data_IF_042175362079
#
_entry.id   IF_042175362079
#
_cell.length_a   1.000
_cell.length_b   1.000
_cell.length_c   1.000
_cell.angle_alpha   90.00
_cell.angle_beta   90.00
_cell.angle_gamma   90.00
#
_symmetry.space_group_name_H-M   'P 1'
#
loop_
_entity.id
_entity.type
_entity.pdbx_description
1 polymer ?
#
# COMPACT_ATOMS: atom_id res chain seq x y z
N UNK A 1 -19.49 -6.71 -4.38
CA UNK A 1 -20.83 -5.92 -3.47
C UNK A 1 -20.62 -6.04 -2.29
N UNK A 2 -20.61 -4.63 -1.63
CA UNK A 2 -19.87 -4.28 0.13
C UNK A 2 -21.39 -4.98 0.96
N UNK A 3 -20.84 -5.42 1.52
CA UNK A 3 -22.20 -6.57 2.77
C UNK A 3 -22.40 -5.27 3.66
N UNK A 4 -23.65 -5.00 4.10
CA UNK A 4 -24.15 -3.65 4.77
C UNK A 4 -23.66 -4.28 6.24
N UNK A 5 -23.29 -3.10 6.94
CA UNK A 5 -23.01 -3.34 8.36
C UNK A 5 -24.29 -4.22 9.20
N UNK A 6 -25.40 -4.02 9.29
CA UNK A 6 -26.23 -5.09 9.78
C UNK A 6 -26.14 -6.32 9.34
N UNK A 7 -25.95 -6.90 8.00
CA UNK A 7 -25.97 -8.40 7.61
C UNK A 7 -24.27 -8.73 8.40
N UNK A 8 -23.48 -7.51 8.36
CA UNK A 8 -21.94 -7.71 9.28
C UNK A 8 -22.32 -8.02 10.52
N UNK A 9 -22.97 -7.26 10.62
CA UNK A 9 -23.42 -8.15 13.14
C UNK A 9 -24.07 -9.20 13.09
N UNK A 10 -24.81 -9.59 11.64
CA UNK A 10 -25.40 -10.77 11.91
C UNK A 10 -24.98 -12.23 11.96
N UNK A 11 -23.48 -12.12 10.63
CA UNK A 11 -22.64 -12.96 10.49
C UNK A 11 -22.02 -12.87 11.27
N UNK A 12 -21.48 -11.78 12.08
CA UNK A 12 -20.67 -12.20 13.47
C UNK A 12 -21.14 -12.52 14.83
N UNK A 13 -22.63 -12.64 15.02
CA UNK A 13 -23.58 -13.25 16.08
C UNK A 13 -23.41 -14.64 15.87
N UNK A 14 -23.32 -14.98 14.49
CA UNK A 14 -23.46 -16.32 13.69
C UNK A 14 -22.14 -16.89 14.13
N UNK A 15 -21.14 -16.42 13.61
CA UNK A 15 -19.70 -16.99 14.12
C UNK A 15 -19.50 -17.30 15.41
N UNK A 16 -19.90 -16.25 16.28
CA UNK A 16 -19.86 -16.28 17.39
C UNK A 16 -20.71 -17.27 18.37
N UNK A 17 -21.32 -17.95 17.70
CA UNK A 17 -22.68 -18.82 18.32
C UNK A 17 -21.83 -19.86 18.09
N UNK A 18 -21.22 -19.86 16.98
CA UNK A 18 -20.40 -21.37 16.58
C UNK A 18 -19.08 -21.38 17.29
N UNK A 19 -18.71 -20.57 17.24
CA UNK A 19 -17.28 -20.55 18.18
C UNK A 19 -17.60 -20.56 19.82
N UNK A 20 -18.58 -20.36 20.17
CA UNK A 20 -19.33 -20.88 21.70
C UNK A 20 -19.57 -22.44 21.46
N UNK A 21 -20.24 -22.58 20.63
CA UNK A 21 -20.86 -24.23 20.36
C UNK A 21 -19.67 -24.92 20.19
N UNK A 22 -18.24 -24.76 20.01
CA UNK A 22 -17.26 -25.78 19.75
C UNK A 22 -16.68 -26.30 21.42
N UNK A 23 -16.79 -25.48 22.07
CA UNK A 23 -16.99 -25.77 23.58
C UNK A 23 -17.56 -26.94 23.97
N UNK A 24 -17.04 -27.62 24.92
CA UNK A 24 -17.75 -28.58 25.63
C UNK A 24 -19.33 -28.14 26.15
N UNK A 25 -20.30 -29.16 26.00
CA UNK A 25 -21.33 -28.66 26.67
C UNK A 25 -21.95 -28.26 27.49
N UNK A 26 -21.00 -28.72 28.59
CA UNK A 26 -21.16 -28.00 29.95
C UNK A 26 -19.63 -26.82 30.74
N UNK A 27 -19.33 -26.57 29.70
CA UNK A 27 -18.23 -25.16 29.38
C UNK A 27 -18.85 -24.15 29.12
N UNK A 28 -20.28 -24.55 27.72
CA UNK A 28 -20.50 -23.65 27.63
C UNK A 28 -21.58 -22.70 28.12
N UNK A 29 -22.24 -22.34 29.48
CA UNK A 29 -23.01 -21.71 29.94
C UNK A 29 -21.68 -20.82 30.76
N UNK A 30 -20.60 -21.30 30.84
CA UNK A 30 -19.56 -20.54 31.69
C UNK A 30 -19.43 -19.64 30.67
N UNK A 31 -18.42 -20.50 29.29
CA UNK A 31 -18.13 -19.57 28.57
C UNK A 31 -19.25 -18.30 28.15
N UNK A 32 -20.20 -18.59 28.10
CA UNK A 32 -21.27 -17.41 27.94
C UNK A 32 -21.23 -16.09 29.28
N UNK A 33 -21.12 -16.74 30.41
CA UNK A 33 -21.44 -15.82 31.86
C UNK A 33 -20.23 -14.99 31.43
N UNK A 34 -18.60 -15.75 31.60
CA UNK A 34 -17.44 -14.74 30.96
C UNK A 34 -17.32 -13.85 30.11
N UNK A 35 -18.60 -14.13 28.97
CA UNK A 35 -18.70 -12.74 28.03
C UNK A 35 -19.53 -11.84 28.38
N UNK A 36 -20.24 -11.72 29.91
CA UNK A 36 -21.66 -11.16 30.15
C UNK A 36 -22.93 -11.60 29.44
N UNK A 37 -23.13 -12.63 28.64
CA UNK A 37 -23.96 -13.00 28.22
C UNK A 37 -25.02 -13.65 29.35
N UNK A 38 -26.46 -13.92 29.39
CA UNK A 38 -27.66 -14.15 30.20
C UNK A 38 -26.87 -15.53 30.72
N UNK A 39 -28.02 -15.67 31.98
CA UNK A 39 -27.45 -16.93 32.50
C UNK A 39 -28.98 -17.77 31.69
N UNK A 40 -28.77 -18.81 32.01
CA UNK A 40 -30.16 -20.06 31.38
C UNK A 40 -29.56 -21.53 31.78
N UNK A 41 -30.77 -22.13 32.16
CA UNK A 41 -30.74 -24.07 32.21
C UNK A 41 -29.67 -24.46 31.57
N UNK A 42 -28.64 -25.01 32.36
CA UNK A 42 -27.67 -26.01 31.80
C UNK A 42 -28.39 -27.23 30.90
N UNK A 43 -29.73 -26.79 31.23
CA UNK A 43 -30.25 -28.32 30.36
C UNK A 43 -30.31 -27.64 28.88
N UNK A 44 -30.72 -26.81 28.58
CA UNK A 44 -30.68 -25.98 27.31
C UNK A 44 -29.59 -26.09 26.50
N UNK A 45 -28.16 -26.36 27.10
CA UNK A 45 -26.88 -26.03 26.41
C UNK A 45 -26.53 -27.30 26.02
N UNK A 46 -27.39 -28.66 26.74
CA UNK A 46 -26.79 -30.09 26.24
C UNK A 46 -27.67 -30.69 25.02
N UNK A 47 -28.95 -29.70 24.81
CA UNK A 47 -30.21 -29.57 23.74
C UNK A 47 -29.41 -29.63 22.33
N UNK A 48 -28.84 -27.96 22.40
CA UNK A 48 -27.81 -27.76 21.11
C UNK A 48 -27.23 -26.42 22.01
N UNK A 49 -25.75 -26.69 21.89
CA UNK A 49 -24.56 -25.95 22.23
C UNK A 49 -25.15 -24.57 21.65
N UNK A 50 -25.21 -24.53 20.56
CA UNK A 50 -25.42 -23.57 19.45
C UNK A 50 -26.79 -22.25 19.71
N UNK A 51 -27.73 -23.06 19.79
CA UNK A 51 -28.82 -22.24 20.03
C UNK A 51 -28.96 -21.72 21.48
N UNK A 52 -28.26 -22.66 22.33
CA UNK A 52 -27.85 -21.82 23.94
C UNK A 52 -27.10 -20.63 23.63
N UNK A 53 -26.18 -20.15 22.48
CA UNK A 53 -25.46 -19.42 22.79
C UNK A 53 -26.53 -18.42 21.54
N UNK A 54 -26.69 -18.82 20.47
CA UNK A 54 -27.51 -18.14 19.53
C UNK A 54 -28.78 -17.09 20.39
N UNK A 55 -29.62 -18.06 21.28
CA UNK A 55 -30.43 -16.70 21.55
C UNK A 55 -30.36 -15.29 22.85
N UNK A 56 -29.22 -15.93 23.27
CA UNK A 56 -28.13 -14.90 24.40
C UNK A 56 -27.65 -14.11 23.55
N UNK A 57 -27.33 -14.54 21.90
CA UNK A 57 -26.35 -13.12 21.31
C UNK A 57 -27.29 -12.78 20.97
N UNK A 58 -28.91 -12.74 20.44
CA UNK A 58 -29.97 -12.45 20.10
C UNK A 58 -30.42 -11.46 20.44
N UNK A 59 -30.34 -11.16 21.77
CA UNK A 59 -30.58 -9.77 22.61
C UNK A 59 -29.81 -8.79 23.00
N UNK A 60 -28.24 -9.12 22.39
CA UNK A 60 -27.35 -8.23 22.33
C UNK A 60 -27.32 -7.36 21.64
N UNK A 61 -27.11 -5.87 22.57
CA UNK A 61 -26.74 -5.16 21.32
C UNK A 61 -25.80 -5.22 20.22
N UNK A 62 -26.23 -4.22 19.05
CA UNK A 62 -25.09 -4.86 18.06
C UNK A 62 -23.43 -4.01 18.24
N UNK A 63 -23.43 -2.84 19.18
CA UNK A 63 -22.29 -2.39 19.54
C UNK A 63 -21.26 -3.26 20.52
N UNK A 64 -21.85 -3.99 21.44
CA UNK A 64 -21.11 -4.65 21.97
C UNK A 64 -20.99 -6.74 21.79
N UNK A 65 -21.50 -6.55 20.67
CA UNK A 65 -20.97 -7.86 19.45
C UNK A 65 -19.75 -7.92 19.44
N UNK A 66 -19.15 -7.10 18.78
CA UNK A 66 -17.69 -7.13 18.41
C UNK A 66 -16.11 -6.77 19.62
N UNK A 67 -16.73 -5.99 20.68
CA UNK A 67 -16.09 -6.41 21.96
C UNK A 67 -16.19 -7.87 22.29
N UNK A 68 -17.12 -8.60 22.48
CA UNK A 68 -17.54 -9.89 22.87
C UNK A 68 -16.20 -10.71 21.67
N UNK A 69 -16.53 -10.79 20.59
CA UNK A 69 -15.95 -11.37 19.55
C UNK A 69 -14.49 -11.36 19.79
N UNK A 70 -13.90 -10.52 20.30
CA UNK A 70 -12.58 -10.37 20.44
C UNK A 70 -12.35 -10.41 21.45
N UNK A 71 -13.08 -10.76 22.34
CA UNK A 71 -13.01 -11.34 23.91
C UNK A 71 -12.82 -12.63 24.00
N UNK A 72 -13.58 -13.45 23.04
CA UNK A 72 -12.98 -14.76 23.12
C UNK A 72 -12.31 -15.12 22.29
N UNK A 73 -11.80 -14.90 20.90
CA UNK A 73 -10.40 -14.78 19.94
C UNK A 73 -9.26 -14.40 21.32
N UNK A 74 -8.85 -14.51 22.53
CA UNK A 74 -7.73 -14.57 23.11
C UNK A 74 -7.78 -16.14 23.79
N UNK A 75 -9.22 -16.10 24.07
CA UNK A 75 -8.88 -17.78 24.39
C UNK A 75 -8.98 -19.13 23.05
N UNK A 76 -9.29 -18.47 21.71
CA UNK A 76 -9.62 -19.37 20.87
C UNK A 76 -9.22 -19.02 20.08
N UNK A 77 -8.80 -20.65 18.78
CA UNK A 77 -8.68 -20.58 17.78
C UNK A 77 -9.61 -20.59 16.83
N UNK A 78 -10.08 -19.62 15.95
CA UNK A 78 -11.53 -19.56 14.74
C UNK A 78 -11.44 -18.62 14.14
N UNK A 79 -10.82 -19.02 12.47
CA UNK A 79 -11.04 -18.27 11.38
C UNK A 79 -12.57 -17.74 11.21
N UNK A 80 -13.49 -18.26 11.15
CA UNK A 80 -14.32 -17.90 10.64
C UNK A 80 -14.49 -16.88 11.65
N UNK A 81 -14.59 -16.50 12.87
CA UNK A 81 -14.93 -15.38 13.56
C UNK A 81 -14.18 -14.48 13.87
N UNK A 82 -12.76 -14.96 13.62
CA UNK A 82 -11.35 -13.57 13.57
C UNK A 82 -11.81 -12.88 11.97
N UNK A 83 -12.19 -13.96 10.90
CA UNK A 83 -12.73 -13.12 9.59
C UNK A 83 -13.56 -12.07 9.38
N UNK A 84 -14.66 -12.38 10.50
CA UNK A 84 -16.06 -11.30 10.67
C UNK A 84 -15.03 -10.43 11.77
N UNK A 85 -14.74 -10.65 12.14
CA UNK A 85 -13.78 -9.72 13.25
C UNK A 85 -13.42 -8.20 12.13
N UNK A 86 -12.02 -9.09 11.59
CA UNK A 86 -11.59 -8.07 10.46
C UNK A 86 -12.30 -7.30 9.99
N UNK A 87 -13.57 -7.92 9.06
CA UNK A 87 -14.05 -7.43 8.09
C UNK A 87 -14.81 -6.03 8.51
N UNK A 88 -15.16 -6.05 9.91
CA UNK A 88 -16.02 -5.31 10.73
C UNK A 88 -14.66 -4.27 11.38
N UNK A 89 -13.67 -4.27 11.26
CA UNK A 89 -12.63 -3.02 11.73
C UNK A 89 -12.36 -2.79 10.79
N UNK A 90 -12.15 -3.20 9.40
CA UNK A 90 -11.27 -2.81 8.36
C UNK A 90 -12.78 -1.83 7.71
N UNK A 91 -14.04 -1.21 8.16
CA UNK A 91 -14.98 -0.60 7.96
C UNK A 91 -13.97 1.13 7.94
N UNK A 92 -14.39 1.54 6.84
CA UNK A 92 -13.51 3.34 7.35
C UNK A 92 -12.36 3.27 6.99
N UNK A 93 -11.55 2.23 7.05
CA UNK A 93 -10.30 1.98 6.71
C UNK A 93 -9.60 2.30 4.98
N UNK A 94 -8.88 2.84 4.79
CA UNK A 94 -8.26 2.27 3.54
C UNK A 94 -7.88 0.95 2.89
N UNK A 95 -8.69 0.78 1.93
CA UNK A 95 -9.06 -0.86 1.35
C UNK A 95 -8.24 -1.02 -0.09
N UNK A 96 -7.73 -2.45 -0.34
CA UNK A 96 -7.51 -3.17 -1.04
C UNK A 96 -8.85 -3.12 -2.04
N UNK A 97 -9.09 -2.28 -3.04
CA UNK A 97 -10.35 -2.46 -4.07
C UNK A 97 -10.61 -3.70 -4.79
N UNK A 98 -11.68 -4.03 -5.32
CA UNK A 98 -12.09 -4.77 -5.84
C UNK A 98 -11.27 -5.03 -7.58
N UNK A 99 -11.04 -3.88 -7.91
CA UNK A 99 -10.05 -3.86 -9.27
C UNK A 99 -8.91 -4.19 -9.06
N UNK A 100 -8.04 -3.72 -7.67
CA UNK A 100 -6.50 -4.74 -7.11
C UNK A 100 -6.97 -5.94 -7.01
N UNK A 101 -7.49 -6.37 -6.27
CA UNK A 101 -7.77 -7.95 -6.02
C UNK A 101 -8.01 -8.57 -7.45
N UNK A 102 -9.03 -7.92 -8.27
CA UNK A 102 -8.64 -8.76 -9.80
C UNK A 102 -7.50 -8.61 -10.64
N UNK A 103 -6.76 -7.82 -10.43
CA UNK A 103 -5.30 -7.32 -11.03
C UNK A 103 -4.42 -8.71 -10.28
N UNK A 104 -4.19 -8.42 -8.78
CA UNK A 104 -3.50 -9.72 -8.07
C UNK A 104 -3.64 -10.71 -8.50
N UNK A 105 -4.95 -11.53 -8.22
CA UNK A 105 -5.49 -12.94 -8.85
C UNK A 105 -5.18 -12.87 -10.54
N UNK A 106 -4.87 -11.88 -11.16
CA UNK A 106 -4.25 -12.27 -12.90
C UNK A 106 -2.67 -12.69 -12.41
N UNK A 107 -1.92 -11.69 -11.77
CA UNK A 107 -0.83 -12.52 -11.75
C UNK A 107 -0.41 -13.76 -11.16
N UNK A 108 -1.47 -14.13 -10.40
CA UNK A 108 -1.31 -15.72 -10.23
C UNK A 108 -1.86 -16.68 -10.99
N UNK A 109 -2.62 -16.59 -12.43
CA UNK A 109 -3.05 -16.86 -13.56
C UNK A 109 -1.58 -17.24 -14.23
N UNK A 110 -0.48 -16.72 -14.28
CA UNK A 110 0.68 -17.06 -15.26
C UNK A 110 1.23 -17.54 -14.64
N UNK A 111 1.55 -17.73 -13.00
CA UNK A 111 3.10 -17.69 -12.23
C UNK A 111 2.38 -19.14 -11.36
N UNK A 112 3.24 -19.67 -10.97
CA UNK A 112 2.95 -21.01 -9.80
C UNK A 112 2.57 -19.96 -8.63
N UNK A 113 2.04 -20.62 -7.41
CA UNK A 113 1.78 -19.98 -6.20
C UNK A 113 3.41 -19.82 -5.58
N UNK A 114 4.11 -21.37 -5.67
CA UNK A 114 5.31 -21.49 -5.02
C UNK A 114 5.98 -21.88 -6.01
N UNK A 115 7.70 -21.76 -5.66
CA UNK A 115 8.89 -22.57 -6.49
C UNK A 115 9.73 -22.98 -5.62
N UNK A 116 9.67 -23.60 -4.17
CA UNK A 116 10.59 -23.97 -3.25
C UNK A 116 9.72 -25.29 -2.41
N UNK A 117 8.17 -25.18 -2.57
CA UNK A 117 6.93 -26.07 -1.91
C UNK A 117 6.15 -26.41 -3.09
N UNK A 118 5.61 -27.40 -2.55
CA UNK A 118 4.22 -27.73 -3.18
C UNK A 118 3.07 -27.02 -2.90
N UNK A 119 1.63 -26.72 -4.21
CA UNK A 119 1.58 -25.63 -4.00
C UNK A 119 0.51 -26.21 -3.47
N UNK A 120 -0.55 -27.20 -3.17
CA UNK A 120 -1.33 -27.76 -2.11
C UNK A 120 -0.83 -27.74 0.07
N UNK A 121 0.65 -27.55 -0.23
CA UNK A 121 0.89 -27.51 0.90
C UNK A 121 1.13 -25.96 0.99
N UNK A 122 1.96 -24.96 0.39
CA UNK A 122 1.57 -23.61 0.44
C UNK A 122 0.16 -23.26 0.72
N UNK A 123 -0.55 -23.43 0.00
CA UNK A 123 -2.70 -23.05 0.27
C UNK A 123 -2.62 -23.62 1.84
N UNK A 124 -2.69 -24.56 2.55
CA UNK A 124 -2.74 -25.02 3.65
C UNK A 124 -2.28 -23.86 4.74
N UNK A 125 -0.87 -23.34 4.41
CA UNK A 125 0.02 -22.25 5.26
C UNK A 125 -0.29 -21.09 4.98
N UNK A 126 -0.97 -20.72 4.14
CA UNK A 126 -1.57 -19.39 3.40
C UNK A 126 -3.12 -19.59 4.05
N UNK A 127 -4.09 -20.06 4.04
CA UNK A 127 -4.95 -20.24 4.15
C UNK A 127 -5.95 -21.22 4.75
N UNK A 128 -6.98 -20.64 5.84
CA UNK A 128 -7.52 -22.13 6.85
C UNK A 128 -8.66 -23.01 5.70
N UNK A 129 -7.81 -23.93 4.89
CA UNK A 129 -8.96 -24.97 4.09
C UNK A 129 -9.70 -25.30 4.96
N UNK A 130 -9.56 -26.09 6.57
CA UNK A 130 -10.07 -26.89 7.08
C UNK A 130 -10.94 -26.42 7.97
N UNK A 131 -11.34 -24.88 7.28
CA UNK A 131 -12.53 -24.31 8.52
C UNK A 131 -13.42 -23.74 6.96
N UNK A 132 -12.91 -23.81 5.46
CA UNK A 132 -13.62 -23.83 4.20
C UNK A 132 -14.57 -24.86 4.02
N UNK A 133 -16.09 -24.39 4.34
CA UNK A 133 -16.80 -25.52 3.47
C UNK A 133 -16.73 -25.47 1.74
N UNK A 134 -16.67 -26.77 1.34
CA UNK A 134 -16.75 -27.10 -0.01
C UNK A 134 -17.98 -26.62 -0.62
N UNK A 135 -17.24 -25.70 -2.07
CA UNK A 135 -18.06 -24.84 -2.97
C UNK A 135 -19.45 -25.80 -3.31
N UNK A 136 -19.30 -27.24 -3.54
CA UNK A 136 -19.91 -28.85 -4.48
C UNK A 136 -20.51 -28.89 -3.04
N UNK A 137 -20.69 -28.49 -1.82
CA UNK A 137 -20.95 -29.02 0.05
C UNK A 137 -20.67 -30.44 -0.16
N UNK A 138 -19.26 -31.05 -0.18
CA UNK A 138 -18.93 -32.07 0.22
C UNK A 138 -18.49 -32.07 1.67
N UNK A 139 -18.59 -33.27 2.43
CA UNK A 139 -18.55 -33.04 3.59
C UNK A 139 -16.82 -32.92 4.05
N UNK A 140 -16.00 -33.43 2.97
CA UNK A 140 -14.87 -32.90 2.92
C UNK A 140 -14.39 -31.78 3.14
N UNK A 141 -14.71 -30.64 2.87
CA UNK A 141 -14.80 -29.14 2.47
C UNK A 141 -14.01 -28.59 1.45
N UNK A 142 -13.60 -27.23 1.52
CA UNK A 142 -11.96 -27.41 0.65
C UNK A 142 -10.99 -27.73 0.06
N UNK A 143 -10.75 -28.52 1.00
CA UNK A 143 -9.21 -29.51 0.80
C UNK A 143 -9.61 -30.38 -0.08
N UNK A 144 -10.97 -31.17 0.40
CA UNK A 144 -10.80 -32.10 -0.30
C UNK A 144 -11.18 -32.34 -2.30
N UNK A 145 -11.90 -31.22 -1.98
CA UNK A 145 -12.05 -30.42 -3.55
C UNK A 145 -10.78 -30.04 -4.38
N UNK A 146 -10.06 -29.23 -3.49
CA UNK A 146 -8.48 -29.30 -4.19
C UNK A 146 -8.07 -30.01 -4.52
N UNK A 147 -7.69 -31.33 -3.59
CA UNK A 147 -6.79 -32.79 -3.72
C UNK A 147 -7.54 -32.91 -5.41
N UNK A 148 -9.20 -33.59 -5.35
CA UNK A 148 -9.68 -33.78 -6.07
C UNK A 148 -9.71 -33.00 -7.43
N UNK A 149 -9.28 -31.42 -7.55
CA UNK A 149 -9.51 -30.80 -8.76
C UNK A 149 -8.26 -30.68 -9.38
N UNK A 150 -7.20 -30.02 -8.27
CA UNK A 150 -5.86 -29.78 -8.74
C UNK A 150 -5.06 -30.92 -9.06
N UNK A 151 -5.10 -31.80 -8.08
CA UNK A 151 -4.26 -33.11 -7.81
C UNK A 151 -4.34 -34.22 -8.68
N UNK A 152 -6.44 -34.38 -8.52
CA UNK A 152 -6.42 -35.86 -9.56
C UNK A 152 -6.84 -35.46 -10.92
N UNK A 153 -7.64 -34.62 -10.86
CA UNK A 153 -8.50 -34.27 -12.51
C UNK A 153 -7.38 -33.49 -12.84
N UNK A 154 -7.16 -32.15 -12.66
CA UNK A 154 -6.26 -30.93 -13.08
C UNK A 154 -7.16 -29.98 -14.08
N UNK A 155 -8.37 -29.88 -13.50
CA UNK A 155 -9.12 -29.62 -14.02
C UNK A 155 -9.56 -27.91 -13.26
N UNK A 156 -9.04 -27.83 -12.47
CA UNK A 156 -8.64 -26.45 -11.89
C UNK A 156 -7.73 -25.72 -11.97
N UNK A 157 -8.20 -24.23 -12.46
CA UNK A 157 -6.80 -23.48 -12.72
C UNK A 157 -6.88 -22.49 -11.16
N UNK A 158 -5.35 -22.00 -11.03
CA UNK A 158 -5.17 -21.24 -9.80
C UNK A 158 -5.53 -20.14 -9.32
N UNK A 159 -6.15 -19.52 -10.54
CA UNK A 159 -7.48 -18.30 -10.25
C UNK A 159 -8.41 -18.80 -9.65
N UNK A 160 -9.16 -19.80 -10.22
CA UNK A 160 -10.22 -20.20 -10.31
C UNK A 160 -10.90 -21.47 -8.30
N UNK A 161 -9.24 -22.16 -7.90
CA UNK A 161 -9.14 -22.03 -6.71
C UNK A 161 -8.92 -21.54 -5.51
N UNK A 162 -8.09 -19.86 -6.02
CA UNK A 162 -8.48 -19.08 -5.09
C UNK A 162 -9.12 -17.99 -5.06
N UNK A 163 -10.46 -18.17 -6.12
CA UNK A 163 -11.95 -17.77 -6.02
C UNK A 163 -12.53 -18.62 -4.52
N UNK A 164 -12.84 -19.83 -5.00
CA UNK A 164 -13.26 -21.02 -3.69
C UNK A 164 -12.52 -20.61 -2.47
N UNK A 165 -11.36 -20.38 -1.99
CA UNK A 165 -11.26 -19.99 -1.10
C UNK A 165 -11.39 -18.22 -1.08
N UNK A 166 -11.42 -17.63 -1.76
CA UNK A 166 -12.54 -16.45 -0.87
C UNK A 166 -11.87 -15.34 -1.42
N UNK A 167 -10.75 -15.39 -2.06
CA UNK A 167 -9.24 -14.25 -2.58
C UNK A 167 -10.26 -12.98 -2.57
N UNK A 168 -11.50 -12.70 -3.24
CA UNK A 168 -12.22 -11.96 -3.86
C UNK A 168 -12.81 -11.08 -2.74
N UNK A 169 -12.86 -11.98 -1.68
CA UNK A 169 -14.09 -11.73 -0.55
C UNK A 169 -13.40 -11.87 0.86
N UNK A 170 -12.45 -12.22 0.76
CA UNK A 170 -11.46 -12.12 2.27
C UNK A 170 -11.38 -10.82 2.74
N UNK A 171 -10.98 -10.54 4.46
CA UNK A 171 -10.75 -9.41 4.89
C UNK A 171 -9.66 -9.41 4.46
N UNK A 172 -9.22 -8.03 4.66
CA UNK A 172 -8.00 -7.64 4.42
C UNK A 172 -6.68 -8.18 4.98
N UNK A 173 -6.91 -8.62 6.44
CA UNK A 173 -5.95 -9.50 7.28
C UNK A 173 -5.32 -10.69 6.32
N UNK A 174 -7.23 -11.41 6.22
CA UNK A 174 -6.59 -12.86 5.04
C UNK A 174 -5.51 -12.34 4.05
N UNK A 175 -5.80 -11.45 2.95
CA UNK A 175 -5.65 -11.01 1.67
C UNK A 175 -3.94 -10.84 2.32
N UNK A 176 -3.45 -9.88 3.46
CA UNK A 176 -1.98 -9.12 3.53
C UNK A 176 -1.40 -10.84 3.78
N UNK A 177 -2.16 -11.53 5.02
CA UNK A 177 -1.19 -12.87 5.06
C UNK A 177 -0.70 -13.64 4.14
N UNK A 178 -1.81 -13.78 2.76
CA UNK A 178 -1.90 -14.44 1.48
C UNK A 178 -0.68 -13.75 0.62
N UNK A 179 -0.55 -12.65 0.66
CA UNK A 179 0.76 -11.59 -0.15
C UNK A 179 1.78 -11.87 0.87
N UNK A 180 2.12 -11.78 1.72
CA UNK A 180 3.49 -12.38 2.79
C UNK A 180 3.59 -13.95 2.80
N UNK A 181 2.66 -14.75 2.90
CA UNK A 181 3.02 -15.79 2.50
C UNK A 181 3.50 -16.18 1.12
N UNK A 182 2.74 -15.87 0.29
CA UNK A 182 3.35 -16.07 -0.88
C UNK A 182 4.68 -15.49 -1.53
N UNK A 183 4.99 -14.52 -1.02
CA UNK A 183 6.45 -13.98 -0.98
C UNK A 183 7.27 -14.77 0.34
N UNK A 184 6.78 -15.48 0.88
CA UNK A 184 8.07 -15.86 2.08
C UNK A 184 9.09 -16.08 1.24
N UNK A 185 10.56 -16.37 1.51
CA UNK A 185 12.10 -17.15 0.92
C UNK A 185 11.55 -19.10 1.20
N UNK A 186 10.75 -19.03 2.05
CA UNK A 186 10.79 -20.68 1.84
C UNK A 186 9.79 -21.36 0.70
N UNK A 187 9.02 -19.88 -0.14
CA UNK A 187 7.99 -20.66 -0.71
C UNK A 187 8.53 -20.18 -2.25
N UNK A 188 9.42 -18.87 -2.32
CA UNK A 188 9.98 -18.61 -3.34
C UNK A 188 11.68 -18.75 -3.39
N UNK A 189 12.06 -18.95 -4.76
CA UNK A 189 13.39 -18.56 -5.06
C UNK A 189 13.72 -17.41 -5.17
N UNK A 190 14.74 -17.00 -4.45
CA UNK A 190 15.47 -15.22 -4.22
C UNK A 190 14.65 -14.87 -5.74
N UNK A 191 14.88 -15.13 -7.11
CA UNK A 191 14.28 -14.56 -8.24
C UNK A 191 13.19 -14.57 -8.47
N UNK A 192 12.51 -15.40 -8.02
CA UNK A 192 11.07 -15.43 -7.63
C UNK A 192 10.12 -14.63 -7.29
N UNK A 193 10.59 -14.60 -6.05
CA UNK A 193 10.31 -13.26 -4.75
C UNK A 193 10.27 -12.12 -5.44
N UNK A 194 11.86 -11.79 -5.69
CA UNK A 194 11.95 -10.53 -6.04
C UNK A 194 11.00 -10.16 -7.60
N UNK A 195 10.79 -11.03 -8.66
CA UNK A 195 10.20 -10.82 -9.69
C UNK A 195 8.41 -10.35 -9.10
N UNK A 196 7.98 -11.69 -8.69
CA UNK A 196 6.79 -11.46 -7.94
C UNK A 196 6.39 -10.25 -6.76
N UNK A 197 7.28 -9.50 -5.84
CA UNK A 197 7.08 -8.68 -5.65
C UNK A 197 6.68 -7.62 -6.33
N UNK A 198 8.00 -7.21 -7.52
CA UNK A 198 7.46 -6.46 -8.18
C UNK A 198 6.24 -6.06 -9.13
N UNK A 199 5.44 -7.32 -9.09
CA UNK A 199 4.55 -7.20 -10.04
C UNK A 199 3.69 -7.35 -9.22
N UNK A 200 3.33 -7.47 -7.94
CA UNK A 200 2.33 -7.33 -6.87
C UNK A 200 2.48 -5.72 -6.59
N UNK A 201 3.54 -4.94 -6.36
CA UNK A 201 3.72 -4.08 -5.98
C UNK A 201 3.12 -2.68 -7.38
N UNK A 202 3.29 -3.04 -8.12
CA UNK A 202 2.92 -2.45 -9.56
C UNK A 202 1.05 -2.11 -9.69
N UNK A 203 0.42 -3.11 -8.63
CA UNK A 203 -1.15 -3.34 -9.00
C UNK A 203 -1.52 -2.70 -6.83
N UNK A 204 -0.33 -2.87 -6.07
CA UNK A 204 -0.83 -2.50 -4.63
C UNK A 204 -0.75 -0.83 -4.18
N UNK A 205 0.13 -0.29 -4.89
CA UNK A 205 0.32 1.27 -4.95
C UNK A 205 -0.77 1.77 -5.51
N UNK A 206 -1.44 1.72 -6.17
CA UNK A 206 -3.06 1.83 -6.80
C UNK A 206 -4.20 2.41 -6.06
N UNK A 207 -3.66 1.64 -4.34
CA UNK A 207 -4.56 1.65 -3.06
C UNK A 207 -3.94 1.58 -2.10
N UNK A 208 -2.37 2.36 -2.54
CA UNK A 208 -1.42 2.66 -0.70
C UNK A 208 -1.34 2.34 -0.16
N UNK A 209 -1.13 0.72 -0.84
CA UNK A 209 -0.54 -0.38 -0.30
C UNK A 209 1.11 -0.87 -0.94
N UNK A 210 2.20 -1.38 -0.29
CA UNK A 210 3.31 -2.05 -0.65
C UNK A 210 3.60 -3.35 0.31
N UNK A 211 4.09 -3.98 -0.63
CA UNK A 211 5.54 -5.52 0.28
C UNK A 211 6.64 -4.57 0.24
N UNK A 212 7.23 -4.68 1.08
CA UNK A 212 8.55 -3.99 1.95
C UNK A 212 9.51 -4.97 2.90
N UNK A 213 10.40 -5.07 2.20
CA UNK A 213 11.40 -5.69 3.06
C UNK A 213 11.59 -5.55 4.53
N UNK A 214 10.67 -5.99 5.57
CA UNK A 214 10.68 -5.82 6.50
C UNK A 214 11.72 -5.94 7.62
N UNK A 215 12.66 -7.01 7.27
CA UNK A 215 13.67 -7.50 7.76
C UNK A 215 14.31 -8.76 7.21
N UNK A 216 15.23 -8.94 7.26
CA UNK A 216 16.21 -10.46 6.48
C UNK A 216 15.99 -11.68 7.61
N UNK A 217 15.91 -12.91 7.54
CA UNK A 217 16.29 -13.98 7.98
C UNK A 217 17.20 -15.07 7.24
N UNK A 218 18.72 -15.55 7.17
CA UNK A 218 19.13 -16.36 6.66
C UNK A 218 19.86 -15.84 5.60
N UNK A 219 19.85 -14.63 5.52
CA UNK A 219 20.22 -13.37 4.43
C UNK A 219 19.13 -13.02 3.33
N UNK A 220 18.19 -14.12 3.31
CA UNK A 220 17.01 -13.63 2.87
C UNK A 220 15.82 -13.04 2.99
N UNK A 221 15.19 -11.83 2.08
CA UNK A 221 14.47 -11.21 2.18
C UNK A 221 12.94 -11.78 3.37
N UNK A 222 12.66 -10.87 3.94
CA UNK A 222 10.80 -10.80 4.44
C UNK A 222 10.20 -9.79 4.57
N UNK A 223 8.92 -10.27 3.45
CA UNK A 223 8.49 -9.03 3.25
C UNK A 223 7.20 -8.83 4.13
N UNK A 224 6.98 -7.69 4.31
CA UNK A 224 5.93 -7.59 5.01
C UNK A 224 4.74 -6.58 4.30
N UNK A 225 3.26 -6.09 4.40
CA UNK A 225 2.41 -5.56 3.47
C UNK A 225 2.79 -4.48 4.61
N UNK A 226 2.86 -2.92 3.87
CA UNK A 226 2.47 -1.81 4.73
C UNK A 226 1.69 -0.95 4.08
N UNK A 227 1.11 -0.09 4.57
CA UNK A 227 0.62 1.04 3.71
C UNK A 227 1.91 1.76 2.86
N UNK A 228 1.68 1.80 1.59
CA UNK A 228 2.38 3.19 0.79
C UNK A 228 2.97 3.93 1.18
N UNK A 229 3.17 4.61 2.24
CA UNK A 229 3.58 5.73 2.84
C UNK A 229 4.40 6.73 1.68
N UNK A 230 3.44 7.51 1.57
CA UNK A 230 3.62 9.02 0.94
C UNK A 230 4.30 9.19 2.78
N UNK A 231 5.77 8.56 2.73
CA UNK A 231 6.37 9.08 4.17
C UNK A 231 6.04 10.01 5.32
N UNK A 232 5.04 11.21 4.62
CA UNK A 232 5.07 12.74 5.44
C UNK A 232 3.48 13.09 4.89
N UNK A 233 3.07 13.84 6.04
CA UNK A 233 1.98 14.81 5.11
C UNK A 233 2.26 15.71 3.44
N UNK A 234 3.02 16.12 3.91
CA UNK A 234 4.32 16.52 2.52
C UNK A 234 3.89 16.01 1.28
N UNK A 235 4.54 14.75 1.24
CA UNK A 235 4.48 14.26 0.39
C UNK A 235 3.09 13.57 -0.42
N UNK A 236 1.67 13.61 0.89
CA UNK A 236 0.17 13.85 -0.15
C UNK A 236 0.38 14.94 -0.95
N UNK A 237 0.62 15.99 -0.49
CA UNK A 237 0.58 17.58 -1.01
C UNK A 237 1.29 17.02 -2.58
N UNK A 238 2.73 16.81 -2.38
CA UNK A 238 3.17 16.98 -3.41
C UNK A 238 2.86 15.78 -4.79
N UNK A 239 2.49 14.96 -4.03
CA UNK A 239 2.08 13.95 -5.10
C UNK A 239 0.68 14.17 -5.90
N UNK A 240 0.12 14.73 -4.85
CA UNK A 240 -1.47 15.63 -5.81
C UNK A 240 -1.03 16.41 -6.92
N UNK A 241 -0.05 17.39 -6.34
CA UNK A 241 0.26 18.64 -7.30
C UNK A 241 1.14 17.81 -8.55
N UNK A 242 1.70 17.15 -8.74
CA UNK A 242 2.17 16.22 -9.86
C UNK A 242 2.05 15.61 -10.36
N UNK A 243 0.88 14.78 -9.74
CA UNK A 243 0.11 13.65 -10.40
C UNK A 243 -1.02 14.82 -11.44
N UNK A 244 -0.97 15.90 -10.97
CA UNK A 244 -2.00 16.38 -11.99
C UNK A 244 -1.34 17.62 -12.85
N UNK A 245 -0.11 17.54 -12.78
CA UNK A 245 0.74 18.01 -13.78
C UNK A 245 1.33 17.02 -14.75
N UNK A 246 1.75 16.14 -14.76
CA UNK A 246 2.03 15.13 -15.51
C UNK A 246 2.07 13.75 -14.75
N UNK A 247 0.99 12.88 -14.94
CA UNK A 247 0.88 11.42 -13.76
C UNK A 247 1.70 10.39 -14.46
N UNK A 248 1.86 10.52 -15.69
CA UNK A 248 3.42 9.64 -16.52
C UNK A 248 4.78 9.65 -15.97
N UNK A 249 5.60 10.36 -16.57
CA UNK A 249 6.70 10.81 -16.11
C UNK A 249 7.22 11.51 -14.69
N UNK A 250 6.32 12.50 -14.44
CA UNK A 250 7.29 13.38 -13.36
C UNK A 250 6.66 12.49 -12.31
N UNK A 251 4.97 12.34 -12.14
CA UNK A 251 4.72 11.62 -10.85
C UNK A 251 5.06 10.23 -10.62
N UNK A 252 5.17 9.34 -11.77
CA UNK A 252 6.30 8.22 -11.46
C UNK A 252 7.74 8.53 -10.97
N UNK A 253 8.22 9.63 -11.36
CA UNK A 253 9.47 9.86 -10.72
C UNK A 253 9.40 10.01 -9.16
N UNK A 254 8.57 10.78 -8.69
CA UNK A 254 8.12 11.32 -7.45
C UNK A 254 7.84 10.37 -6.86
N UNK A 255 7.09 8.97 -7.13
CA UNK A 255 6.90 7.97 -6.52
C UNK A 255 8.08 7.10 -5.92
N UNK A 256 8.79 7.25 -7.52
CA UNK A 256 10.11 6.19 -7.35
C UNK A 256 10.88 6.70 -6.34
N UNK A 257 11.16 7.97 -6.08
CA UNK A 257 12.21 8.80 -4.72
C UNK A 257 11.99 8.61 -4.16
N UNK A 258 10.33 8.69 -3.86
CA UNK A 258 10.07 8.21 -2.48
C UNK A 258 9.89 7.10 -1.51
N UNK A 259 9.92 5.92 -2.35
CA UNK A 259 9.82 4.81 -2.54
C UNK A 259 11.44 3.97 -1.65
N UNK A 260 12.23 4.99 -2.61
CA UNK A 260 13.72 4.36 -2.05
C UNK A 260 14.81 5.21 -1.05
N UNK A 261 13.80 6.16 -0.67
CA UNK A 261 14.38 6.79 0.45
C UNK A 261 14.62 6.15 1.82
N UNK A 262 14.69 5.33 1.83
CA UNK A 262 14.93 3.98 3.41
C UNK A 262 16.09 3.40 2.50
N UNK A 263 15.23 2.49 1.58
CA UNK A 263 16.20 0.83 1.47
C UNK A 263 17.24 1.06 0.13
N UNK A 264 16.80 2.43 -0.28
CA UNK A 264 18.27 3.16 -1.27
C UNK A 264 17.93 4.24 -1.67
N UNK A 265 18.71 4.88 -0.14
CA UNK A 265 19.18 6.09 0.01
C UNK A 265 19.82 6.90 -1.15
N UNK A 266 20.77 6.07 -1.96
CA UNK A 266 21.73 6.76 -2.92
C UNK A 266 20.50 7.22 -4.75
N UNK A 267 19.72 5.92 -4.42
CA UNK A 267 18.94 5.77 -5.52
C UNK A 267 17.67 6.81 -5.72
N UNK A 268 17.65 7.71 -4.37
CA UNK A 268 16.21 8.29 -3.77
C UNK A 268 16.96 9.47 -4.28
N UNK A 269 18.07 9.96 -3.86
CA UNK A 269 18.93 11.15 -4.05
C UNK A 269 18.68 11.18 -5.83
N UNK A 270 19.17 10.10 -6.20
CA UNK A 270 19.50 10.06 -8.19
C UNK A 270 18.10 10.87 -8.33
N UNK A 271 17.20 9.97 -8.08
CA UNK A 271 15.58 10.56 -8.26
C UNK A 271 15.29 12.03 -8.08
N UNK A 272 15.25 12.09 -7.04
CA UNK A 272 14.96 13.39 -6.30
C UNK A 272 15.95 14.44 -7.80
N UNK A 273 16.98 14.03 -8.09
CA UNK A 273 17.98 15.42 -9.05
C UNK A 273 16.95 15.29 -10.24
N UNK A 274 16.33 13.85 -10.67
CA UNK A 274 16.40 14.02 -12.41
C UNK A 274 14.79 14.33 -12.37
N UNK A 275 14.03 14.25 -11.61
CA UNK A 275 12.63 14.78 -10.70
C UNK A 275 12.69 16.46 -11.09
N UNK A 276 13.41 17.02 -10.94
CA UNK A 276 14.11 18.72 -11.14
C UNK A 276 14.10 18.82 -12.67
N UNK A 277 15.01 17.60 -13.27
CA UNK A 277 14.98 18.15 -14.06
C UNK A 277 14.29 18.07 -15.37
N UNK A 278 13.62 17.00 -15.44
CA UNK A 278 11.97 16.68 -15.82
C UNK A 278 11.01 17.43 -15.66
N UNK A 279 10.89 17.96 -14.70
CA UNK A 279 10.44 19.13 -14.34
C UNK A 279 10.22 20.44 -15.04
N UNK A 280 11.92 20.74 -15.08
CA UNK A 280 12.47 21.82 -15.83
C UNK A 280 11.95 22.00 -17.20
N UNK A 281 12.50 20.60 -17.88
CA UNK A 281 12.33 20.01 -18.75
C UNK A 281 10.64 20.36 -19.36
N UNK A 282 10.16 19.86 -19.00
CA UNK A 282 8.66 20.03 -19.43
C UNK A 282 7.81 20.94 -19.41
N UNK A 283 8.34 22.03 -18.29
CA UNK A 283 7.64 23.19 -18.51
C UNK A 283 8.63 24.21 -19.42
N UNK A 284 9.78 24.22 -19.83
CA UNK A 284 10.80 24.63 -21.10
C UNK A 284 10.17 24.70 -22.18
N UNK A 285 10.07 23.27 -22.32
CA UNK A 285 9.14 22.46 -23.75
C UNK A 285 8.01 23.02 -24.03
N UNK A 286 6.76 23.38 -22.39
CA UNK A 286 5.24 24.11 -22.89
C UNK A 286 5.61 25.19 -22.88
N UNK A 287 6.95 26.10 -22.12
CA UNK A 287 6.71 27.45 -22.84
C UNK A 287 7.13 27.83 -24.14
N UNK A 288 8.21 26.80 -25.02
CA UNK A 288 8.23 26.50 -26.19
C UNK A 288 9.91 27.31 -25.92
N UNK A 289 10.66 27.47 -25.13
CA UNK A 289 12.06 28.06 -24.04
C UNK A 289 12.98 26.76 -24.86
N UNK A 290 14.23 27.18 -25.93
CA UNK A 290 15.07 26.74 -26.13
C UNK A 290 16.15 26.44 -25.18
N UNK A 291 16.55 24.72 -24.55
CA UNK A 291 17.80 24.83 -23.95
C UNK A 291 18.81 23.69 -24.67
N UNK A 292 20.14 23.34 -24.63
CA UNK A 292 20.95 22.50 -24.62
C UNK A 292 20.08 21.30 -24.52
N UNK A 293 20.60 20.73 -25.34
CA UNK A 293 20.22 18.88 -25.09
C UNK A 293 21.05 18.20 -24.27
N UNK A 294 22.74 19.12 -23.66
CA UNK A 294 23.54 18.24 -22.93
C UNK A 294 23.16 18.83 -21.16
N UNK A 295 21.94 20.14 -21.45
CA UNK A 295 21.51 20.98 -20.26
C UNK A 295 21.61 20.26 -18.31
N UNK A 296 22.81 20.83 -17.73
CA UNK A 296 22.75 20.09 -16.61
C UNK A 296 21.22 21.00 -15.49
N UNK A 297 21.20 20.16 -14.38
CA UNK A 297 19.74 20.70 -13.82
C UNK A 297 20.16 21.96 -13.56
N UNK A 298 21.72 22.88 -13.06
CA UNK A 298 21.70 24.06 -12.86
C UNK A 298 21.46 24.98 -13.99
N UNK A 299 21.64 24.48 -15.39
CA UNK A 299 21.45 25.26 -16.42
C UNK A 299 20.21 25.47 -16.96
N UNK A 300 19.33 24.15 -16.48
CA UNK A 300 17.72 24.34 -17.09
C UNK A 300 17.06 25.20 -15.77
N UNK A 301 17.24 25.22 -14.89
CA UNK A 301 16.85 25.69 -13.46
C UNK A 301 16.94 27.44 -13.48
N UNK A 302 18.42 27.66 -14.33
CA UNK A 302 18.47 29.30 -14.21
C UNK A 302 17.71 30.03 -15.80
N UNK A 303 17.28 29.12 -16.71
CA UNK A 303 16.52 29.53 -18.16
C UNK A 303 15.26 29.37 -17.93
N UNK A 304 14.44 28.34 -16.71
CA UNK A 304 13.54 28.31 -16.12
C UNK A 304 13.22 29.44 -15.58
N UNK A 305 14.22 29.68 -14.45
CA UNK A 305 13.72 30.86 -13.95
C UNK A 305 13.40 32.26 -14.22
N UNK A 306 14.00 32.59 -15.35
CA UNK A 306 13.75 33.43 -16.10
C UNK A 306 12.32 33.45 -16.95
N UNK A 307 11.87 32.45 -17.50
CA UNK A 307 10.58 32.34 -18.33
C UNK A 307 9.70 32.56 -17.11
N UNK A 308 9.71 32.13 -15.24
CA UNK A 308 8.62 31.85 -14.86
C UNK A 308 8.64 33.67 -14.05
N UNK A 309 9.97 34.38 -13.96
CA UNK A 309 10.25 35.53 -13.62
C UNK A 309 10.78 35.26 -12.19
N UNK A 310 11.79 34.80 -11.78
CA UNK A 310 12.27 33.74 -10.22
C UNK A 310 13.50 34.36 -10.34
N UNK A 311 13.99 34.81 -11.42
CA UNK A 311 15.44 35.40 -11.48
C UNK A 311 15.92 36.34 -10.60
N UNK A 312 16.33 36.43 -9.21
CA UNK A 312 16.49 37.55 -8.05
C UNK A 312 16.80 38.99 -8.61
N UNK A 313 17.55 39.00 -10.03
CA UNK A 313 17.86 40.07 -10.45
C UNK A 313 16.28 41.17 -10.70
N UNK A 314 15.23 40.51 -10.88
CA UNK A 314 14.18 40.84 -11.40
C UNK A 314 12.68 41.35 -10.39
N UNK A 315 13.50 40.60 -9.01
CA UNK A 315 12.59 41.33 -7.41
C UNK A 315 13.60 42.75 -6.98
N UNK A 316 12.69 43.60 -6.68
CA UNK A 316 13.14 44.89 -5.66
C UNK A 316 12.62 44.48 -4.61
N UNK A 317 12.48 43.74 -3.54
CA UNK A 317 12.45 43.38 -2.16
C UNK A 317 13.16 42.66 -1.96
N UNK A 318 14.48 43.17 -1.12
CA UNK A 318 16.05 42.20 -0.79
C UNK A 318 15.71 41.07 -0.07
N UNK A 319 14.25 40.57 0.91
CA UNK A 319 13.54 39.19 1.30
C UNK A 319 13.39 38.93 -0.12
N UNK A 320 12.77 38.62 -0.74
CA UNK A 320 12.41 37.82 -2.06
C UNK A 320 13.63 37.64 -2.76
N UNK A 321 14.62 38.47 -3.08
CA UNK A 321 15.75 38.06 -4.13
C UNK A 321 16.38 37.08 -3.13
N UNK A 322 16.56 37.33 -1.60
CA UNK A 322 17.47 36.18 -0.58
C UNK A 322 16.71 34.88 -0.85
N UNK A 323 15.30 34.87 -0.66
CA UNK A 323 14.76 33.83 -0.90
C UNK A 323 14.77 32.89 -2.07
N UNK A 324 14.29 33.48 -3.29
CA UNK A 324 14.98 32.86 -4.51
C UNK A 324 16.32 32.26 -4.97
N UNK A 325 17.80 33.17 -4.23
CA UNK A 325 18.83 32.95 -4.54
C UNK A 325 19.03 31.85 -3.33
N UNK A 326 18.42 31.72 -2.62
CA UNK A 326 18.53 30.49 -1.70
C UNK A 326 17.79 29.04 -2.69
N UNK A 327 16.67 29.09 -2.82
CA UNK A 327 15.56 28.25 -3.95
C UNK A 327 16.94 27.65 -5.06
N UNK A 328 17.58 28.75 -5.54
CA UNK A 328 18.82 28.26 -6.70
C UNK A 328 19.60 27.67 -6.43
N UNK A 329 20.37 28.06 -4.82
CA UNK A 329 21.46 27.10 -4.22
C UNK A 329 21.40 25.62 -4.09
N UNK A 330 19.87 25.75 -3.35
CA UNK A 330 19.49 24.31 -3.31
C UNK A 330 19.38 23.36 -4.56
N UNK A 331 19.02 24.02 -5.67
CA UNK A 331 18.93 23.12 -6.77
C UNK A 331 20.00 22.97 -6.81
N UNK A 332 21.20 23.80 -7.20
CA UNK A 332 22.81 23.76 -7.62
C UNK A 332 23.18 23.03 -6.71
N UNK A 333 22.83 22.08 -5.54
CA UNK A 333 23.54 21.51 -4.16
C UNK A 333 23.00 20.45 -4.42
N UNK A 334 21.47 20.19 -5.29
CA UNK A 334 20.85 19.14 -5.75
C UNK A 334 21.59 18.51 -6.72
N UNK A 335 21.88 19.02 -7.46
CA UNK A 335 22.71 18.89 -8.99
C UNK A 335 23.99 18.06 -8.60
N UNK A 336 25.03 18.92 -7.82
CA UNK A 336 26.07 18.84 -7.43
C UNK A 336 26.48 17.43 -6.70
N UNK A 337 25.17 16.87 -5.99
CA UNK A 337 25.05 15.47 -4.61
C UNK A 337 25.20 14.41 -5.74
N UNK A 338 25.38 14.23 -6.86
CA UNK A 338 25.33 12.92 -7.60
C UNK A 338 27.18 12.71 -7.67
N UNK A 339 27.44 13.82 -8.41
CA UNK A 339 29.13 13.61 -9.01
C UNK A 339 29.85 13.56 -7.27
N UNK A 340 29.70 14.31 -6.39
CA UNK A 340 30.52 14.27 -4.90
C UNK A 340 30.51 12.45 -4.36
N UNK A 341 28.84 12.31 -4.75
CA UNK A 341 28.65 10.50 -4.07
C UNK A 341 29.32 9.29 -5.23
N UNK A 342 29.12 10.03 -6.69
CA UNK A 342 29.02 8.98 -7.56
C UNK A 342 30.66 8.57 -8.44
N UNK A 343 31.36 8.96 -8.19
CA UNK A 343 32.17 9.01 -9.73
C UNK A 343 32.88 7.66 -8.76
N UNK A 344 32.70 6.48 -9.28
CA UNK A 344 33.00 5.64 -10.71
C UNK A 344 35.01 5.26 -11.03
N UNK A 345 35.82 5.30 -9.80
CA UNK A 345 36.84 4.47 -9.69
C UNK A 345 37.00 3.60 -8.30
N UNK A 346 37.20 2.85 -8.52
CA UNK A 346 36.89 1.47 -7.44
C UNK A 346 36.65 2.29 -5.66
N UNK A 347 35.56 1.92 -4.84
CA UNK A 347 35.31 2.33 -3.96
C UNK A 347 36.16 2.58 -3.13
N UNK A 348 36.90 3.47 -2.77
CA UNK A 348 38.30 3.22 -1.41
C UNK A 348 37.33 3.48 -0.51
N UNK A 349 38.18 3.00 0.89
CA UNK A 349 37.43 2.29 2.41
C UNK A 349 36.76 3.96 2.78
N UNK A 350 37.15 5.03 2.34
CA UNK A 350 36.83 6.34 2.96
C UNK A 350 35.54 7.03 2.58
N UNK A 351 34.83 6.73 1.35
CA UNK A 351 33.51 7.91 1.08
C UNK A 351 32.43 7.63 2.56
N UNK A 352 31.72 8.78 2.75
CA UNK A 352 30.53 8.37 3.41
C UNK A 352 29.37 8.01 2.67
N UNK A 353 28.53 6.88 2.77
CA UNK A 353 27.26 6.63 2.17
C UNK A 353 26.27 7.47 2.11
N UNK A 354 25.32 7.58 1.79
CA UNK A 354 23.80 8.49 1.81
C UNK A 354 23.39 7.73 3.09
N UNK A 355 23.07 8.12 3.86
CA UNK A 355 21.63 7.89 4.99
C UNK A 355 20.51 7.97 4.71
N UNK A 356 19.11 7.40 4.86
CA UNK A 356 17.87 7.51 4.81
C UNK A 356 17.64 8.80 4.91
N UNK A 357 17.95 9.54 6.47
CA UNK A 357 17.46 10.64 6.57
C UNK A 357 18.26 12.04 5.43
N UNK A 358 19.43 11.71 4.98
CA UNK A 358 20.18 12.59 3.60
C UNK A 358 19.06 12.47 2.39
N UNK A 359 18.58 11.07 2.12
CA UNK A 359 17.84 11.17 1.22
C UNK A 359 16.42 11.61 1.41
N UNK A 360 15.84 11.67 2.76
CA UNK A 360 14.49 11.81 2.46
C UNK A 360 14.58 13.41 2.62
N UNK A 361 15.72 14.38 3.05
CA UNK A 361 15.77 15.70 3.11
C UNK A 361 15.98 15.73 1.27
N UNK A 362 16.59 15.30 0.61
CA UNK A 362 17.07 15.57 -0.88
C UNK A 362 15.32 15.62 -1.52
N UNK A 363 14.68 14.42 -0.99
CA UNK A 363 13.70 14.04 -1.88
C UNK A 363 12.75 15.11 -1.72
N UNK A 364 12.60 15.62 -0.32
CA UNK A 364 11.61 16.71 0.29
C UNK A 364 11.48 17.51 -0.29
N UNK A 365 13.03 18.52 -0.62
CA UNK A 365 13.40 19.72 -1.14
C UNK A 365 13.00 19.75 -2.97
N UNK A 366 13.44 18.57 -2.70
CA UNK A 366 13.25 18.37 -4.72
C UNK A 366 11.52 18.32 -5.22
N UNK A 367 10.85 17.57 -4.06
CA UNK A 367 9.55 17.61 -4.20
C UNK A 367 8.78 18.60 -3.84
N UNK A 368 9.72 19.23 -3.01
CA UNK A 368 8.73 20.55 -2.70
C UNK A 368 9.23 22.02 -3.91
N UNK A 369 10.30 21.99 -4.64
CA UNK A 369 10.77 22.89 -5.10
C UNK A 369 9.69 22.80 -7.04
N UNK A 370 9.80 21.38 -7.14
CA UNK A 370 8.77 20.71 -8.19
C UNK A 370 7.57 21.31 -8.09
N UNK A 371 6.82 21.13 -7.19
CA UNK A 371 5.41 21.34 -6.51
C UNK A 371 5.28 23.59 -7.18
N UNK A 372 6.44 24.05 -6.19
CA UNK A 372 6.29 25.10 -6.74
C UNK A 372 6.32 25.65 -7.85
N UNK A 373 7.65 25.27 -8.49
CA UNK A 373 7.36 25.51 -10.08
C UNK A 373 6.64 25.34 -10.98
N UNK A 374 6.12 24.19 -10.64
CA UNK A 374 4.57 23.66 -10.99
C UNK A 374 3.58 24.44 -10.76
N UNK A 375 3.48 24.93 -9.86
CA UNK A 375 2.24 26.53 -9.33
C UNK A 375 2.62 27.37 -9.65
N UNK A 376 3.91 27.81 -9.75
CA UNK A 376 3.57 29.20 -10.89
C UNK A 376 3.60 28.63 -12.10
N UNK A 377 4.31 27.99 -13.02
CA UNK A 377 4.22 27.89 -14.30
C UNK A 377 2.24 28.05 -14.83
N UNK A 378 1.59 27.27 -14.01
CA UNK A 378 -0.20 27.23 -14.03
C UNK A 378 -0.43 28.31 -13.86
N UNK A 379 -0.14 29.58 -12.64
CA UNK A 379 -0.46 30.66 -12.44
C UNK A 379 -0.08 31.23 -13.47
N UNK A 380 1.25 31.80 -13.93
CA UNK A 380 1.49 31.97 -15.42
C UNK A 380 0.74 31.66 -16.71
N UNK A 381 0.59 30.55 -16.53
CA UNK A 381 -0.71 29.97 -17.88
C UNK A 381 -1.73 30.90 -18.01
N UNK A 382 -2.53 30.79 -16.72
CA UNK A 382 -3.70 31.48 -16.01
C UNK A 382 -3.75 33.01 -16.38
N UNK A 383 -2.57 33.89 -15.70
CA UNK A 383 -2.07 35.20 -16.17
C UNK A 383 -2.10 35.62 -17.78
N UNK A 384 -1.95 34.68 -18.70
CA UNK A 384 -1.85 34.96 -19.94
C UNK A 384 -2.74 34.56 -20.77
N UNK A 385 -4.34 33.71 -20.21
CA UNK A 385 -5.07 33.46 -20.55
C UNK A 385 -6.26 35.25 -20.40
N UNK A 386 -6.08 35.67 -19.32
CA UNK A 386 -7.03 36.40 -19.10
C UNK A 386 -6.74 37.84 -20.15
N UNK A 387 -8.05 38.45 -19.82
CA UNK A 387 -8.07 39.47 -21.51
C UNK A 387 -7.43 41.23 -20.95
N UNK A 388 -6.87 41.57 -21.94
CA UNK A 388 -5.82 42.69 -21.62
C UNK A 388 -6.78 43.58 -20.28
N UNK A 389 -7.88 43.67 -20.40
CA UNK A 389 -8.49 44.95 -19.23
C UNK A 389 -7.75 44.36 -17.78
N UNK A 390 -8.41 42.87 -17.25
CA UNK A 390 -7.65 42.10 -16.32
C UNK A 390 -6.67 42.20 -15.95
N UNK A 391 -5.46 42.28 -17.00
CA UNK A 391 -4.24 42.38 -16.69
C UNK A 391 -3.19 43.03 -15.89
N UNK A 392 -3.99 44.61 -16.04
CA UNK A 392 -3.73 45.41 -15.26
C UNK A 392 -3.75 45.77 -13.93
N UNK A 393 -4.68 45.20 -13.12
CA UNK A 393 -4.94 45.12 -11.30
C UNK A 393 -4.12 43.85 -10.45
N UNK A 394 -3.42 43.11 -11.31
CA UNK A 394 -2.53 41.92 -10.50
C UNK A 394 -1.84 42.73 -9.88
N UNK A 395 -1.36 43.15 -8.69
CA UNK A 395 0.23 43.31 -8.12
C UNK A 395 1.03 42.23 -8.69
N UNK A 396 2.39 42.77 -9.46
CA UNK A 396 3.50 42.58 -9.13
C UNK A 396 4.23 42.27 -8.06
N UNK A 397 4.22 41.01 -7.53
CA UNK A 397 4.86 40.30 -6.04
C UNK A 397 6.71 40.30 -6.55
#
# INVERSE_FOLDING_TARGET
MTTSPPQMIRDLRTELANAIADFKAYDVPGVCKRLGLADGDGSEAFNSKYKYAMSRLTVVPAEEILPMAKKLLQEVSSYRLSEQVAKLEEIGQPAITEITRRRLLSVFKTRPLATEMEEVEFVQRAWPVAEIPSPYGSSGGILDDIYQHIVRNYDWETDEMLIHLGFLTCSQAQLFRFLEEVTAPVVQTPEAQASIVAELNSHLRHDDFRLVVARKVSGSPIYEMQRAVLGSPADHGISAALRAFDPDDVHDRWIAAVERRADDPRGAITLARTLLEDVCKWILDEAQAEYPDNADLPVLYRKLAKVLRLAPDDHTEQTFKQLLGSCQQIVELLGSLRSKLGDAHSPGPKKAKPQPRHAELAVNLSGTMATFLVETWRARKAESALPASAKSTIPEV
#
